data_IF_206101513988
#
_entry.id   IF_206101513988
#
_cell.length_a   1.000
_cell.length_b   1.000
_cell.length_c   1.000
_cell.angle_alpha   90.00
_cell.angle_beta   90.00
_cell.angle_gamma   90.00
#
_symmetry.space_group_name_H-M   'P 1'
#
loop_
_entity.id
_entity.type
_entity.pdbx_description
1 polymer ?
#
# COMPACT_ATOMS: atom_id res chain seq x y z
N UNK A 1 3.97 15.36 3.81
CA UNK A 1 3.20 13.88 3.40
C UNK A 1 3.20 13.30 4.89
N UNK A 2 4.25 13.47 5.40
CA UNK A 2 3.89 12.02 6.77
C UNK A 2 3.15 12.69 7.55
N UNK A 3 3.01 13.59 7.84
CA UNK A 3 2.08 14.76 8.33
C UNK A 3 0.34 14.30 8.38
N UNK A 4 0.37 14.30 6.76
CA UNK A 4 -1.22 13.60 6.21
C UNK A 4 -1.59 12.18 6.09
N UNK A 5 -0.15 11.50 5.92
CA UNK A 5 -0.50 9.97 6.48
C UNK A 5 -0.80 9.81 7.95
N UNK A 6 -0.71 10.32 9.02
CA UNK A 6 -0.42 10.44 10.51
C UNK A 6 -1.86 10.39 10.55
N UNK A 7 -2.46 11.35 9.84
CA UNK A 7 -3.91 11.88 10.26
C UNK A 7 -4.31 10.23 9.43
N UNK A 8 -4.69 10.20 8.40
CA UNK A 8 -5.18 8.75 7.68
C UNK A 8 -4.85 7.72 8.36
N UNK A 9 -3.51 7.27 8.96
CA UNK A 9 -3.25 6.15 9.58
C UNK A 9 -4.10 6.27 10.88
N UNK A 10 -4.81 7.21 11.74
CA UNK A 10 -5.37 7.47 13.01
C UNK A 10 -6.65 7.40 12.38
N UNK A 11 -7.32 7.51 11.48
CA UNK A 11 -8.76 7.39 10.62
C UNK A 11 -8.62 5.59 10.13
N UNK A 12 -7.51 5.15 10.34
CA UNK A 12 -7.87 3.30 9.77
C UNK A 12 -7.77 2.56 11.42
N UNK A 13 -6.74 3.01 12.35
CA UNK A 13 -7.28 3.03 13.97
C UNK A 13 -8.66 3.01 14.21
N UNK A 14 -9.10 3.90 13.98
CA UNK A 14 -10.43 4.19 14.84
C UNK A 14 -11.52 3.20 14.06
N UNK A 15 -11.73 3.05 12.58
CA UNK A 15 -12.42 1.95 11.76
C UNK A 15 -12.03 0.38 12.18
N UNK A 16 -10.66 0.32 12.72
CA UNK A 16 -10.11 -1.14 12.80
C UNK A 16 -9.18 -1.41 14.28
N UNK A 17 -9.74 -1.31 14.86
CA UNK A 17 -9.00 -0.81 16.34
C UNK A 17 -8.44 -2.12 16.77
N UNK A 18 -8.33 -3.15 15.98
CA UNK A 18 -7.39 -4.36 16.33
C UNK A 18 -6.25 -3.93 15.83
N UNK A 19 -6.02 -2.86 14.62
CA UNK A 19 -4.71 -2.65 14.02
C UNK A 19 -3.54 -2.30 14.99
N UNK A 20 -3.83 -1.97 16.19
CA UNK A 20 -3.05 -0.89 17.20
C UNK A 20 -3.63 -1.80 18.27
N UNK A 21 -4.02 -3.22 18.89
CA UNK A 21 -4.06 -3.85 19.89
C UNK A 21 -2.35 -4.17 20.39
N UNK A 22 -1.76 -4.49 19.77
CA UNK A 22 -0.85 -5.62 19.43
C UNK A 22 1.16 -4.54 19.93
N UNK A 23 1.74 -5.33 19.42
CA UNK A 23 3.16 -4.31 19.54
C UNK A 23 3.12 -3.12 18.79
N UNK A 24 4.42 -2.66 19.71
CA UNK A 24 3.98 -0.77 18.73
C UNK A 24 4.31 -0.75 17.30
N UNK A 25 3.99 0.03 16.52
CA UNK A 25 4.86 0.13 15.33
C UNK A 25 4.75 1.53 14.94
N UNK A 26 5.58 1.68 13.92
CA UNK A 26 5.66 3.01 12.79
C UNK A 26 6.48 2.48 11.73
N UNK A 27 6.71 3.73 10.70
CA UNK A 27 7.39 3.79 9.93
C UNK A 27 9.09 4.31 10.19
N UNK A 28 9.70 3.04 9.74
CA UNK A 28 11.55 2.64 10.29
C UNK A 28 12.38 2.50 9.68
N UNK A 29 11.82 2.92 7.62
CA UNK A 29 12.28 2.40 6.80
C UNK A 29 12.11 3.89 5.83
N UNK A 30 12.65 3.62 4.54
CA UNK A 30 12.68 4.75 3.77
C UNK A 30 11.18 4.96 2.92
N UNK A 31 10.51 6.10 2.70
CA UNK A 31 9.26 5.94 2.14
C UNK A 31 9.94 5.96 0.48
N UNK A 32 8.91 5.30 -0.56
CA UNK A 32 9.65 5.09 -2.03
C UNK A 32 8.36 5.79 -2.54
N UNK A 33 8.89 6.76 -3.44
CA UNK A 33 8.44 7.16 -5.07
C UNK A 33 8.42 6.14 -5.94
N UNK A 34 7.35 5.82 -6.54
CA UNK A 34 7.57 4.85 -7.55
C UNK A 34 6.83 5.26 -9.30
N UNK A 35 7.52 5.06 -10.03
CA UNK A 35 6.98 5.88 -11.30
C UNK A 35 6.70 4.03 -12.22
N UNK A 36 5.79 4.62 -12.91
CA UNK A 36 5.54 3.63 -13.76
C UNK A 36 5.07 3.87 -14.98
N UNK A 37 5.56 3.67 -16.01
CA UNK A 37 5.31 4.32 -17.28
C UNK A 37 4.00 3.78 -18.24
N UNK A 38 3.42 4.07 -18.50
CA UNK A 38 2.78 3.37 -19.99
C UNK A 38 3.02 1.66 -20.15
N UNK A 39 2.21 0.67 -20.00
CA UNK A 39 2.23 -0.32 -20.02
C UNK A 39 3.29 -1.06 -18.39
N UNK A 40 4.05 -0.03 -17.80
CA UNK A 40 4.49 -0.57 -16.42
C UNK A 40 3.82 -1.02 -15.63
N UNK A 41 4.20 -1.75 -14.46
CA UNK A 41 3.29 -2.34 -13.54
C UNK A 41 3.71 -3.30 -12.58
N UNK A 42 3.33 -3.51 -11.37
CA UNK A 42 3.48 -4.91 -10.89
C UNK A 42 2.38 -5.71 -11.10
N UNK A 43 3.02 -6.42 -12.02
CA UNK A 43 1.67 -7.40 -12.00
C UNK A 43 1.44 -8.47 -11.32
N UNK A 44 2.63 -8.92 -10.76
CA UNK A 44 2.16 -10.11 -9.77
C UNK A 44 1.64 -9.88 -8.60
N UNK A 45 0.65 -11.14 -8.52
CA UNK A 45 0.13 -11.71 -7.49
C UNK A 45 1.06 -11.82 -5.88
N UNK A 46 1.25 -10.49 -5.07
CA UNK A 46 1.97 -10.60 -3.83
C UNK A 46 1.34 -10.45 -2.26
N UNK A 47 2.11 -10.55 -1.43
CA UNK A 47 1.78 -10.16 -0.65
C UNK A 47 3.03 -9.75 0.33
N UNK A 48 2.87 -8.60 1.39
CA UNK A 48 4.33 -7.94 1.83
C UNK A 48 5.11 -8.42 2.71
N UNK A 49 4.52 -9.17 3.51
CA UNK A 49 5.39 -10.08 4.91
C UNK A 49 5.29 -11.83 4.52
N UNK A 50 5.87 -11.68 3.28
CA UNK A 50 6.22 -12.64 2.44
C UNK A 50 7.07 -14.49 3.33
N UNK A 51 7.73 -13.77 4.72
CA UNK A 51 8.76 -14.42 4.79
C UNK A 51 9.41 -13.90 6.31
N UNK A 52 10.04 -15.01 7.01
CA UNK A 52 10.25 -14.67 8.49
C UNK A 52 11.63 -14.22 8.76
N UNK A 53 11.75 -13.45 7.69
CA UNK A 53 13.33 -12.48 7.25
C UNK A 53 13.19 -11.41 6.84
N UNK A 54 13.76 -10.41 7.21
CA UNK A 54 14.13 -9.53 7.81
C UNK A 54 14.32 -8.91 6.05
N UNK A 55 13.93 -7.76 5.43
CA UNK A 55 12.97 -6.60 6.48
C UNK A 55 11.37 -7.18 6.04
N UNK A 56 11.05 -8.35 5.91
CA UNK A 56 9.18 -8.52 5.24
C UNK A 56 8.73 -9.20 6.83
N UNK A 57 9.66 -9.61 8.03
CA UNK A 57 9.22 -10.15 8.94
C UNK A 57 8.52 -9.01 9.70
N UNK A 58 8.75 -7.95 10.02
CA UNK A 58 7.81 -6.88 10.78
C UNK A 58 7.10 -5.84 10.15
N UNK A 59 6.64 -6.09 9.04
CA UNK A 59 5.94 -5.54 8.08
C UNK A 59 4.45 -5.83 8.61
N UNK A 60 3.71 -4.86 9.62
CA UNK A 60 2.46 -4.45 9.94
C UNK A 60 0.98 -4.45 8.90
N UNK A 61 1.47 -2.65 7.96
CA UNK A 61 0.53 -2.18 7.97
C UNK A 61 1.18 -1.71 6.12
N UNK A 62 0.74 -2.01 5.30
CA UNK A 62 1.12 -1.26 3.76
C UNK A 62 0.52 0.10 3.66
N UNK A 63 0.86 1.39 3.73
CA UNK A 63 0.48 2.62 2.81
C UNK A 63 0.67 2.52 1.66
N UNK A 64 -0.15 3.16 0.80
CA UNK A 64 0.15 3.71 -0.50
C UNK A 64 -0.99 5.00 -0.99
N UNK A 65 -0.29 6.11 -1.58
CA UNK A 65 -0.60 7.08 -2.24
C UNK A 65 -0.60 7.38 -3.32
N UNK A 66 -1.91 7.42 -4.38
CA UNK A 66 -1.61 7.50 -5.76
C UNK A 66 -1.30 9.25 -5.87
N UNK A 67 -0.76 9.76 -6.86
CA UNK A 67 -0.21 11.14 -6.64
C UNK A 67 -0.78 11.67 -8.29
N UNK A 68 -1.09 11.04 -8.78
CA UNK A 68 -1.87 11.17 -10.08
C UNK A 68 -3.31 10.70 -10.33
N UNK A 69 -4.21 10.76 -11.19
CA UNK A 69 -5.39 10.39 -11.52
C UNK A 69 -4.47 9.34 -12.75
N UNK A 70 -5.36 8.33 -13.09
CA UNK A 70 -5.38 7.26 -14.12
C UNK A 70 -6.53 6.98 -14.54
N UNK A 71 -7.10 7.30 -15.58
CA UNK A 71 -8.62 6.73 -16.36
C UNK A 71 -8.81 5.63 -16.94
N UNK A 72 -7.35 5.02 -17.42
CA UNK A 72 -7.88 3.80 -17.64
C UNK A 72 -6.57 2.66 -17.56
N UNK A 73 -6.98 1.81 -16.44
CA UNK A 73 -6.02 0.86 -16.12
C UNK A 73 -5.56 1.16 -14.92
N UNK A 74 -4.63 0.81 -14.62
CA UNK A 74 -3.25 1.31 -13.45
C UNK A 74 -3.85 0.91 -11.73
N UNK A 75 -5.47 0.23 -11.92
CA UNK A 75 -5.74 0.15 -10.73
C UNK A 75 -4.70 -0.93 -9.59
N UNK A 76 -4.66 -1.03 -8.11
CA UNK A 76 -4.30 -1.78 -7.41
C UNK A 76 -5.58 -2.71 -7.45
N UNK A 77 -5.41 -4.27 -7.23
CA UNK A 77 -6.18 -5.01 -7.84
C UNK A 77 -5.85 -6.31 -6.17
N UNK A 78 -6.68 -6.23 -5.32
CA UNK A 78 -7.12 -6.87 -4.42
C UNK A 78 -7.49 -8.69 -4.57
N UNK A 79 -7.30 -9.70 -4.44
CA UNK A 79 -7.68 -10.81 -5.14
C UNK A 79 -8.88 -11.57 -3.95
N UNK A 80 -8.86 -11.58 -2.51
CA UNK A 80 -9.57 -12.03 -2.02
C UNK A 80 -10.60 -11.37 -1.75
N UNK A 81 -10.27 -10.16 -1.39
CA UNK A 81 -11.73 -8.76 -1.72
C UNK A 81 -12.52 -8.69 -2.91
N UNK A 82 -12.03 -9.06 -4.25
CA UNK A 82 -12.70 -8.82 -5.24
C UNK A 82 -12.73 -7.43 -5.82
N UNK A 83 -12.13 -7.01 -5.75
CA UNK A 83 -11.69 -5.20 -5.51
C UNK A 83 -10.61 -4.63 -6.16
N UNK A 84 -10.91 -3.69 -6.91
CA UNK A 84 -10.19 -2.99 -7.75
C UNK A 84 -10.31 -1.46 -7.67
N UNK A 85 -9.03 -0.89 -7.27
CA UNK A 85 -8.96 0.75 -6.80
C UNK A 85 -8.52 1.55 -7.40
N UNK A 86 -9.32 2.37 -8.53
CA UNK A 86 -8.34 3.02 -9.54
C UNK A 86 -8.05 4.14 -8.49
N UNK A 87 -6.64 4.66 -9.41
CA UNK A 87 -5.87 5.71 -8.67
C UNK A 87 -6.43 6.96 -9.36
N UNK A 88 -6.68 7.43 -7.72
CA UNK A 88 -6.60 9.49 -7.80
C UNK A 88 -6.04 10.10 -6.90
N UNK A 89 -5.80 11.35 -7.50
CA UNK A 89 -4.47 11.79 -7.03
C UNK A 89 -4.93 12.66 -5.30
N UNK A 90 -3.79 11.91 -4.67
CA UNK A 90 -4.29 11.81 -2.98
C UNK A 90 -5.03 11.24 -2.46
N UNK A 91 -5.32 10.11 -2.93
CA UNK A 91 -6.26 8.50 -2.22
C UNK A 91 -4.93 7.75 -2.04
N UNK A 92 -5.06 7.77 -0.46
CA UNK A 92 -4.18 6.98 0.40
C UNK A 92 -5.36 5.54 0.49
N UNK A 93 -4.41 4.31 0.57
CA UNK A 93 -5.17 3.05 1.06
C UNK A 93 -4.08 2.38 2.24
N UNK A 94 -4.63 2.09 3.03
CA UNK A 94 -4.06 0.99 4.55
C UNK A 94 -4.12 -0.02 4.20
N UNK A 95 -3.70 -1.16 4.05
CA UNK A 95 -3.86 -2.61 4.21
C UNK A 95 -2.96 -3.24 4.81
N UNK A 96 -3.07 -4.69 5.83
CA UNK A 96 -2.33 -5.25 6.35
C UNK A 96 -1.31 -6.19 5.61
N UNK A 97 0.06 -6.30 5.79
CA UNK A 97 0.80 -7.01 4.74
C UNK A 97 0.92 -8.03 5.11
N UNK A 98 -0.30 -8.66 5.18
CA UNK A 98 -0.06 -10.42 4.95
C UNK A 98 -0.97 -10.95 4.15
N UNK A 99 -1.32 -12.21 3.87
CA UNK A 99 -1.75 -12.98 2.44
C UNK A 99 -3.02 -12.73 2.75
N UNK A 100 -3.72 -12.56 3.46
CA UNK A 100 -5.50 -11.99 3.35
C UNK A 100 -5.57 -10.45 2.38
N UNK A 101 -4.63 -10.52 2.21
CA UNK A 101 -4.30 -8.79 1.34
C UNK A 101 -3.61 -8.89 0.46
N UNK A 102 -3.85 -10.03 -0.58
CA UNK A 102 -2.67 -10.44 -1.86
C UNK A 102 -3.36 -9.18 -3.07
N UNK A 103 -2.01 -9.42 -3.42
CA UNK A 103 -3.09 -7.35 -4.64
C UNK A 103 -1.72 -7.70 -5.75
N UNK A 104 -1.73 -6.75 -6.58
CA UNK A 104 -0.92 -6.45 -7.81
C UNK A 104 -1.48 -5.37 -8.31
N UNK A 105 -0.53 -4.45 -8.56
CA UNK A 105 -0.59 -3.61 -9.72
C UNK A 105 -1.35 -3.78 -11.32
N UNK A 106 -2.34 -3.30 -11.94
CA UNK A 106 -2.79 -3.41 -13.52
C UNK A 106 -2.14 -2.19 -13.84
N UNK A 107 -1.44 -2.81 -15.32
CA UNK A 107 -1.30 -1.40 -15.91
C UNK A 107 -2.19 -0.96 -16.60
N UNK A 108 -1.70 0.78 -16.92
CA UNK A 108 -2.22 1.62 -17.83
C UNK A 108 -1.12 1.55 -19.10
N UNK A 109 -2.14 1.30 -20.39
CA UNK A 109 -1.46 1.00 -22.06
C UNK A 109 -1.08 2.76 -21.96
N UNK A 110 -1.87 3.46 -21.99
CA UNK A 110 -1.91 5.05 -22.10
C UNK A 110 -1.19 6.10 -21.12
N UNK A 111 -1.13 5.25 -19.80
CA UNK A 111 -1.13 6.38 -19.33
C UNK A 111 0.18 6.06 -17.46
N UNK A 112 0.90 7.01 -17.18
CA UNK A 112 1.72 6.99 -16.64
C UNK A 112 1.04 7.20 -14.81
N UNK A 113 1.94 6.07 -14.00
CA UNK A 113 1.16 6.28 -12.97
C UNK A 113 2.87 6.61 -11.79
N UNK A 114 2.32 7.21 -10.68
CA UNK A 114 3.21 7.51 -9.89
C UNK A 114 2.85 7.66 -8.49
N UNK A 115 3.22 6.70 -7.84
CA UNK A 115 2.72 6.48 -6.10
C UNK A 115 3.75 6.74 -5.64
N UNK A 116 3.50 7.10 -3.93
CA UNK A 116 4.50 7.27 -2.48
C UNK A 116 3.57 5.39 -2.06
N UNK A 117 4.58 4.58 -1.50
CA UNK A 117 4.39 3.55 -0.94
C UNK A 117 5.31 3.21 -0.05
N UNK A 118 5.50 3.07 1.49
CA UNK A 118 5.73 2.09 2.48
C UNK A 118 5.33 1.37 2.87
N UNK A 119 6.15 1.00 4.32
CA UNK A 119 5.15 -0.13 5.73
C UNK A 119 5.45 0.92 7.02
N UNK A 120 4.53 0.60 7.38
CA UNK A 120 4.14 0.19 9.22
C UNK A 120 4.50 -0.92 9.45
N UNK A 121 6.12 -0.75 10.70
CA UNK A 121 6.70 -1.80 10.80
C UNK A 121 6.54 -2.23 12.17
N UNK A 122 6.31 -3.36 12.71
CA UNK A 122 6.47 -3.70 14.10
C UNK A 122 7.81 -3.32 15.09
N UNK A 123 7.68 -2.61 15.65
CA UNK A 123 9.09 -2.44 16.38
C UNK A 123 9.68 -3.25 17.55
N UNK A 124 10.72 -3.55 17.73
CA UNK A 124 10.77 -4.76 18.45
C UNK A 124 10.81 -4.47 19.92
#
# INVERSE_FOLDING_TARGET
YLDELRIIAKKYITQYPWSDKFSPWSITDSVNLQYYPPNGGFKSWHTERSSATHPFASRHLVFMTYLNDVWEGGETEFYHQNLKVSPKKGLTLIWPSDWTHLHRGLVSKTQEKWIITGWFNFLN
#
